data_IF_480816740821
#
_entry.id   IF_480816740821
#
_cell.length_a   1.000
_cell.length_b   1.000
_cell.length_c   1.000
_cell.angle_alpha   90.00
_cell.angle_beta   90.00
_cell.angle_gamma   90.00
#
_symmetry.space_group_name_H-M   'P 1'
#
loop_
_entity.id
_entity.type
_entity.pdbx_description
1 polymer ?
#
# COMPACT_ATOMS: atom_id res chain seq x y z
N UNK A 1 -15.77 11.25 -11.16
CA UNK A 1 -16.75 10.99 -10.16
C UNK A 1 -17.38 9.68 -10.48
N UNK A 2 -18.18 9.23 -12.04
CA UNK A 2 -18.81 8.14 -12.20
C UNK A 2 -17.83 6.94 -11.78
N UNK A 3 -16.37 7.11 -12.30
CA UNK A 3 -15.64 6.22 -12.61
C UNK A 3 -14.98 5.79 -11.11
N UNK A 4 -15.16 6.68 -9.96
CA UNK A 4 -14.46 6.51 -8.76
C UNK A 4 -15.80 5.58 -7.96
N UNK A 5 -17.60 5.99 -8.15
CA UNK A 5 -18.21 5.12 -8.06
C UNK A 5 -18.53 4.07 -8.32
N UNK A 6 -18.42 3.82 -9.37
CA UNK A 6 -17.93 2.06 -9.74
C UNK A 6 -16.87 1.18 -9.00
N UNK A 7 -15.75 2.13 -9.10
CA UNK A 7 -14.36 0.94 -8.19
C UNK A 7 -15.18 1.18 -7.15
N UNK A 8 -15.52 1.63 -6.21
CA UNK A 8 -15.88 1.98 -4.74
C UNK A 8 -17.34 0.55 -4.52
N UNK A 9 -18.11 0.41 -5.61
CA UNK A 9 -19.01 -0.58 -5.83
C UNK A 9 -18.51 -1.69 -6.30
N UNK A 10 -17.45 -1.83 -7.14
CA UNK A 10 -16.68 -3.16 -7.32
C UNK A 10 -16.48 -3.62 -6.27
N UNK A 11 -15.22 -2.74 -5.45
CA UNK A 11 -14.38 -3.38 -4.47
C UNK A 11 -15.54 -3.61 -3.19
N UNK A 12 -16.45 -2.94 -2.90
CA UNK A 12 -17.68 -3.54 -1.89
C UNK A 12 -18.13 -4.86 -2.16
N UNK A 13 -18.26 -5.00 -3.72
CA UNK A 13 -18.68 -6.41 -4.28
C UNK A 13 -18.15 -7.12 -3.49
N UNK A 14 -16.05 -7.06 -3.71
CA UNK A 14 -15.30 -7.96 -3.61
C UNK A 14 -15.01 -8.32 -1.63
N UNK A 15 -15.41 -7.44 -1.25
CA UNK A 15 -15.35 -7.29 0.37
C UNK A 15 -16.55 -8.54 0.29
N UNK A 16 -17.89 -7.83 0.01
CA UNK A 16 -19.32 -9.03 0.45
C UNK A 16 -18.92 -10.28 -0.04
N UNK A 17 -17.73 -10.92 -1.11
CA UNK A 17 -17.87 -12.44 -1.03
C UNK A 17 -16.89 -12.37 -0.58
N UNK A 18 -15.61 -11.62 -0.14
CA UNK A 18 -14.20 -12.71 0.71
C UNK A 18 -14.55 -12.40 2.22
N UNK A 19 -15.44 -11.86 2.66
CA UNK A 19 -16.23 -11.60 3.92
C UNK A 19 -17.42 -13.06 4.13
N UNK A 20 -17.87 -13.82 3.15
CA UNK A 20 -18.97 -14.75 2.81
C UNK A 20 -20.24 -14.41 3.30
N UNK A 21 -20.52 -13.18 2.64
CA UNK A 21 -22.01 -11.91 3.20
C UNK A 21 -22.78 -12.61 2.07
N UNK A 22 -22.00 -13.01 0.68
CA UNK A 22 -22.33 -13.11 -0.75
C UNK A 22 -23.69 -14.67 -0.82
N UNK A 23 -24.55 -14.55 -0.64
CA UNK A 23 -26.17 -15.41 -0.28
C UNK A 23 -25.74 -16.53 -2.02
N UNK A 24 -25.15 -16.11 -2.90
CA UNK A 24 -25.23 -16.64 -4.36
C UNK A 24 -23.94 -17.95 -4.61
N UNK A 25 -24.76 -18.99 -4.71
CA UNK A 25 -23.65 -19.89 -4.99
C UNK A 25 -22.75 -19.89 -6.17
N UNK A 26 -22.85 -19.26 -7.23
CA UNK A 26 -21.76 -19.25 -8.08
C UNK A 26 -20.81 -18.29 -7.33
N UNK A 27 -19.04 -18.71 -7.36
CA UNK A 27 -18.35 -18.30 -6.92
C UNK A 27 -17.93 -17.19 -8.25
N UNK A 28 -19.12 -16.27 -7.60
CA UNK A 28 -18.44 -14.67 -8.14
C UNK A 28 -16.88 -14.51 -7.57
N UNK A 29 -15.75 -14.23 -8.49
CA UNK A 29 -14.63 -14.36 -7.93
C UNK A 29 -14.36 -12.86 -7.31
N UNK A 30 -14.44 -13.21 -6.12
CA UNK A 30 -13.99 -11.49 -5.42
C UNK A 30 -12.62 -10.63 -5.63
N UNK A 31 -11.65 -11.96 -6.24
CA UNK A 31 -10.63 -11.56 -7.24
C UNK A 31 -10.72 -10.86 -8.37
N UNK A 32 -11.66 -11.44 -9.13
CA UNK A 32 -12.01 -10.41 -10.25
C UNK A 32 -12.74 -9.10 -10.39
N UNK A 33 -13.80 -8.95 -8.92
CA UNK A 33 -14.12 -7.60 -8.34
C UNK A 33 -13.06 -6.42 -8.05
N UNK A 34 -12.05 -7.14 -7.00
CA UNK A 34 -10.97 -6.26 -6.77
C UNK A 34 -9.70 -5.67 -8.00
N UNK A 35 -10.41 -6.59 -9.21
CA UNK A 35 -9.62 -6.38 -10.52
C UNK A 35 -9.78 -5.31 -11.25
N UNK A 36 -11.30 -5.36 -11.18
CA UNK A 36 -12.37 -4.16 -11.50
C UNK A 36 -11.94 -2.89 -11.11
N UNK A 37 -11.84 -2.78 -9.62
CA UNK A 37 -11.76 -1.43 -8.32
C UNK A 37 -10.38 -1.35 -8.63
N UNK A 38 -9.70 -2.38 -9.03
CA UNK A 38 -8.26 -1.59 -8.97
C UNK A 38 -8.29 -0.97 -10.77
N UNK A 39 -8.65 -1.39 -11.60
CA UNK A 39 -9.38 -0.68 -12.99
C UNK A 39 -9.69 0.50 -12.60
N UNK A 40 -11.02 0.62 -12.32
CA UNK A 40 -11.59 1.73 -11.99
C UNK A 40 -11.41 2.89 -10.97
N UNK A 41 -9.93 2.40 -10.45
CA UNK A 41 -9.16 3.82 -8.87
C UNK A 41 -8.50 4.15 -10.10
N UNK A 42 -7.99 3.41 -11.05
CA UNK A 42 -6.46 3.81 -12.06
C UNK A 42 -6.97 4.73 -12.87
N UNK A 43 -8.33 4.52 -13.58
CA UNK A 43 -8.82 5.27 -14.68
C UNK A 43 -9.29 6.50 -13.92
N UNK A 44 -9.97 6.42 -12.22
CA UNK A 44 -10.38 7.90 -11.92
C UNK A 44 -8.46 8.48 -11.27
N UNK A 45 -7.79 7.89 -11.06
CA UNK A 45 -6.31 8.81 -10.76
C UNK A 45 -6.08 9.33 -12.03
N UNK A 46 -6.22 8.84 -13.26
CA UNK A 46 -5.90 9.23 -14.55
C UNK A 46 -6.71 10.51 -14.85
N UNK A 47 -8.00 10.14 -14.41
CA UNK A 47 -8.88 11.50 -15.01
C UNK A 47 -8.84 12.84 -13.94
N UNK A 48 -8.58 12.75 -13.10
CA UNK A 48 -7.74 13.45 -11.90
C UNK A 48 -6.98 15.26 -12.28
N UNK A 49 -6.76 15.44 -13.35
CA UNK A 49 -6.05 16.48 -13.78
C UNK A 49 -6.20 17.77 -13.22
N UNK A 50 -7.15 18.21 -12.95
CA UNK A 50 -7.55 19.52 -12.60
C UNK A 50 -6.43 20.06 -10.79
N UNK A 51 -5.50 20.86 -10.84
CA UNK A 51 -4.80 21.30 -9.14
C UNK A 51 -6.06 20.73 -8.45
N UNK A 52 -7.00 21.34 -8.20
CA UNK A 52 -8.19 21.22 -7.55
C UNK A 52 -8.41 19.65 -7.32
N UNK A 53 -8.55 18.67 -7.97
CA UNK A 53 -8.47 17.59 -7.61
C UNK A 53 -7.13 16.99 -7.29
N UNK A 54 -6.39 17.36 -6.55
CA UNK A 54 -4.87 16.65 -6.57
C UNK A 54 -5.40 15.77 -4.89
N UNK A 55 -6.16 16.73 -3.95
CA UNK A 55 -6.52 15.75 -2.58
C UNK A 55 -7.40 14.62 -2.98
N UNK A 56 -8.18 14.91 -3.87
CA UNK A 56 -8.45 13.18 -4.34
C UNK A 56 -8.37 12.07 -5.13
N UNK A 57 -7.35 12.62 -6.06
CA UNK A 57 -6.47 11.67 -6.81
C UNK A 57 -5.46 11.44 -6.03
N UNK A 58 -5.03 11.38 -4.59
CA UNK A 58 -4.26 11.21 -3.73
C UNK A 58 -4.74 10.28 -2.86
N UNK A 59 -5.77 10.51 -2.52
CA UNK A 59 -6.82 9.24 -1.90
C UNK A 59 -7.05 8.48 -2.84
N UNK A 60 -7.44 8.61 -4.04
CA UNK A 60 -7.83 7.17 -5.10
C UNK A 60 -6.63 6.54 -5.19
N UNK A 61 -5.38 6.90 -5.03
CA UNK A 61 -3.98 6.31 -5.48
C UNK A 61 -3.90 5.55 -4.53
N UNK A 62 -3.58 6.00 -3.11
CA UNK A 62 -4.25 5.37 -1.82
C UNK A 62 -5.00 4.47 -1.33
N UNK A 63 -6.50 4.46 -2.06
CA UNK A 63 -7.04 3.12 -2.51
C UNK A 63 -6.74 2.21 -3.37
N UNK A 64 -6.56 2.62 -4.37
CA UNK A 64 -5.74 1.61 -5.22
C UNK A 64 -4.52 0.55 -4.89
N UNK A 65 -3.72 1.62 -4.21
CA UNK A 65 -2.53 0.70 -3.53
C UNK A 65 -3.07 0.02 -2.26
N UNK A 66 -3.97 0.23 -1.86
CA UNK A 66 -4.70 -1.00 -0.15
C UNK A 66 -5.15 -2.10 -1.44
N UNK A 67 -5.76 -1.77 -2.51
CA UNK A 67 -6.74 -3.10 -3.04
C UNK A 67 -5.33 -3.82 -3.44
N UNK A 68 -4.30 -3.13 -4.47
CA UNK A 68 -3.76 -3.95 -5.00
C UNK A 68 -2.49 -4.24 -3.90
N UNK A 69 -2.40 -3.95 -2.18
CA UNK A 69 -1.87 -4.58 -1.21
C UNK A 69 -2.80 -5.93 -0.79
N UNK A 70 -3.24 -5.63 0.14
CA UNK A 70 -4.41 -6.43 0.83
C UNK A 70 -4.91 -7.87 0.00
N UNK A 71 -5.72 -7.10 -1.32
CA UNK A 71 -7.22 -7.86 -2.17
C UNK A 71 -6.53 -8.41 -2.94
N UNK A 72 -5.43 -7.84 -3.91
CA UNK A 72 -4.95 -8.69 -4.78
C UNK A 72 -3.74 -9.15 -4.70
N UNK A 73 -2.54 -8.55 -3.87
CA UNK A 73 -1.06 -9.18 -3.13
C UNK A 73 -0.26 -8.90 -4.31
N UNK A 74 -0.87 -7.57 -5.29
CA UNK A 74 0.38 -7.30 -5.97
C UNK A 74 1.31 -6.02 -5.44
N UNK A 75 2.21 -6.84 -4.85
CA UNK A 75 2.95 -5.66 -3.55
C UNK A 75 3.73 -4.73 -4.58
N UNK A 76 4.09 -4.98 -5.67
CA UNK A 76 4.89 -4.00 -6.57
C UNK A 76 4.00 -2.81 -7.10
N UNK A 77 2.87 -2.91 -7.18
CA UNK A 77 2.07 -2.11 -8.03
C UNK A 77 1.29 -1.42 -6.58
N UNK A 78 1.14 -2.14 -5.52
CA UNK A 78 1.28 -1.51 -4.03
C UNK A 78 2.32 -0.35 -4.26
N UNK A 79 3.53 -0.47 -3.67
CA UNK A 79 4.54 0.01 -4.27
C UNK A 79 4.17 1.25 -4.79
N UNK A 80 3.96 1.31 -6.16
CA UNK A 80 4.21 2.38 -6.51
C UNK A 80 3.56 3.10 -6.84
N UNK A 81 1.99 2.51 -6.74
CA UNK A 81 0.67 3.64 -6.34
C UNK A 81 0.94 4.80 -4.75
N UNK A 82 0.97 3.65 -3.92
CA UNK A 82 1.09 4.06 -2.70
C UNK A 82 2.35 5.22 -2.38
N UNK A 83 3.79 5.15 -3.22
CA UNK A 83 4.34 6.43 -3.64
C UNK A 83 3.96 7.50 -4.73
N UNK A 84 3.04 6.98 -5.33
CA UNK A 84 2.23 8.00 -6.04
C UNK A 84 1.19 9.07 -5.40
N UNK A 85 0.98 7.89 -4.41
CA UNK A 85 -0.18 8.97 -3.35
C UNK A 85 0.45 10.05 -2.43
N UNK A 86 1.56 9.17 -1.83
CA UNK A 86 2.52 9.93 -0.74
C UNK A 86 2.78 11.43 -1.72
N UNK A 87 3.24 11.25 -3.06
CA UNK A 87 3.55 12.20 -3.50
C UNK A 87 2.53 12.88 -4.03
N UNK A 88 1.27 12.71 -4.07
CA UNK A 88 0.42 13.54 -4.54
C UNK A 88 -0.16 14.48 -2.90
N UNK A 89 -0.57 13.46 -2.45
CA UNK A 89 -0.90 14.27 -1.10
C UNK A 89 0.41 15.40 -0.29
N UNK A 90 1.42 14.93 -0.27
CA UNK A 90 2.67 16.45 0.08
C UNK A 90 2.33 16.23 1.08
N UNK A 91 2.91 17.64 1.55
CA UNK A 91 2.52 18.11 2.93
C UNK A 91 1.47 18.49 3.69
N UNK A 92 0.57 18.96 2.17
CA UNK A 92 -0.97 19.25 2.48
C UNK A 92 -2.04 18.05 3.36
N UNK A 93 -1.44 17.05 3.39
CA UNK A 93 -2.12 15.80 4.56
C UNK A 93 -0.88 15.00 4.74
N UNK A 94 -0.65 15.30 5.70
CA UNK A 94 0.78 14.77 6.57
C UNK A 94 -0.09 13.46 6.97
N UNK A 95 -0.80 12.76 7.48
CA UNK A 95 -1.76 12.12 7.81
C UNK A 95 -2.26 10.98 6.77
N UNK A 96 -2.62 11.36 5.89
CA UNK A 96 -2.51 9.98 4.46
C UNK A 96 -1.62 10.08 4.00
N UNK A 97 -0.90 10.79 4.07
CA UNK A 97 0.76 10.45 3.17
C UNK A 97 1.44 10.11 4.37
N UNK A 98 1.15 9.75 5.59
CA UNK A 98 2.30 8.58 6.34
C UNK A 98 1.39 7.49 6.18
N UNK A 99 0.29 6.95 6.13
CA UNK A 99 -0.29 5.76 5.54
C UNK A 99 -0.10 5.73 4.53
N UNK A 100 0.17 6.42 3.51
CA UNK A 100 0.76 5.79 1.92
C UNK A 100 2.19 5.45 2.14
N UNK A 101 3.22 6.23 2.88
CA UNK A 101 4.09 6.10 3.17
C UNK A 101 4.81 4.48 3.91
N UNK A 102 3.42 3.80 5.23
CA UNK A 102 3.52 2.65 5.65
C UNK A 102 3.24 1.80 4.49
N UNK A 103 2.41 1.91 3.80
CA UNK A 103 2.05 0.61 2.11
C UNK A 103 3.18 0.28 1.65
N UNK A 104 4.00 1.37 1.29
CA UNK A 104 5.13 1.36 0.86
C UNK A 104 6.08 1.14 1.42
N UNK A 105 6.31 0.86 2.42
CA UNK A 105 7.37 0.08 3.55
C UNK A 105 6.28 -1.40 3.89
N UNK A 106 5.50 -1.54 3.81
CA UNK A 106 4.98 -2.76 4.14
C UNK A 106 5.37 -3.43 2.54
N UNK A 107 4.82 -3.16 1.53
CA UNK A 107 5.17 -3.31 0.15
C UNK A 107 6.57 -3.84 0.24
N UNK A 108 7.33 -2.93 0.47
CA UNK A 108 8.95 -3.20 0.35
C UNK A 108 9.45 -4.35 1.09
N UNK A 109 8.62 -4.96 2.11
CA UNK A 109 9.21 -5.81 3.21
C UNK A 109 8.71 -7.21 2.80
N UNK A 110 7.34 -7.30 1.91
CA UNK A 110 6.96 -8.13 1.09
C UNK A 110 7.38 -8.65 -0.12
N UNK A 111 8.02 -7.66 -0.61
CA UNK A 111 9.10 -7.74 -2.05
C UNK A 111 10.40 -8.47 -1.17
N UNK A 112 11.04 -7.91 -0.18
CA UNK A 112 12.22 -7.97 0.02
C UNK A 112 12.12 -9.51 0.95
N UNK A 113 11.34 -9.80 1.25
CA UNK A 113 11.13 -11.29 1.75
C UNK A 113 10.96 -12.50 1.10
N UNK A 114 10.60 -12.33 0.11
CA UNK A 114 10.17 -12.95 -1.17
C UNK A 114 11.24 -13.50 -2.12
N UNK A 115 12.16 -12.70 -1.76
CA UNK A 115 13.60 -11.87 -3.48
C UNK A 115 14.46 -13.15 -2.87
N UNK A 116 14.88 -13.61 -3.89
CA UNK A 116 16.16 -14.30 -4.01
C UNK A 116 17.48 -13.48 -3.56
N UNK A 117 18.16 -13.91 -2.58
CA UNK A 117 19.67 -13.29 -2.38
C UNK A 117 20.34 -12.71 -3.09
N UNK A 118 20.63 -13.78 -4.36
CA UNK A 118 21.70 -13.84 -5.56
C UNK A 118 21.62 -12.42 -6.21
N UNK A 119 20.18 -12.05 -6.19
CA UNK A 119 20.00 -11.08 -7.92
C UNK A 119 19.68 -10.18 -7.23
N UNK A 120 19.15 -8.68 -8.16
CA UNK A 120 18.67 -7.94 -7.77
C UNK A 120 17.17 -8.34 -8.01
N UNK A 121 16.22 -7.41 -7.05
CA UNK A 121 14.55 -7.63 -7.10
C UNK A 121 14.74 -6.96 -8.66
N UNK A 122 13.76 -7.61 -9.40
CA UNK A 122 13.00 -6.40 -10.67
C UNK A 122 12.64 -5.16 -10.46
N UNK A 123 12.35 -4.41 -11.10
CA UNK A 123 11.72 -3.01 -11.16
C UNK A 123 12.89 -2.09 -9.95
N UNK A 124 13.58 -2.98 -8.92
CA UNK A 124 13.92 -1.66 -8.22
C UNK A 124 16.04 -1.70 -7.97
N UNK A 125 16.26 -2.72 -8.64
CA UNK A 125 17.83 -2.38 -9.02
C UNK A 125 18.47 -2.20 -7.82
N UNK A 126 18.23 -3.42 -7.00
CA UNK A 126 18.58 -3.40 -5.16
C UNK A 126 18.67 -5.03 -4.75
N UNK A 127 19.14 -5.34 -4.18
CA UNK A 127 19.08 -6.81 -3.73
C UNK A 127 17.66 -6.65 -2.58
N UNK A 128 17.46 -7.98 -2.08
CA UNK A 128 16.51 -8.18 -1.22
C UNK A 128 16.71 -6.93 0.46
N UNK A 129 17.76 -7.53 0.58
CA UNK A 129 18.65 -6.47 2.09
C UNK A 129 18.65 -4.72 1.71
N UNK A 130 18.78 -4.73 0.40
CA UNK A 130 18.62 -2.87 0.03
C UNK A 130 17.56 -3.07 0.18
N UNK A 131 16.21 -3.46 0.00
CA UNK A 131 15.22 -3.14 -0.19
C UNK A 131 14.38 -2.83 1.38
N UNK A 132 14.83 -4.22 2.13
CA UNK A 132 14.24 -3.94 3.45
C UNK A 132 14.57 -2.87 4.61
N UNK A 133 16.61 -2.43 4.38
CA UNK A 133 16.88 -1.42 4.43
C UNK A 133 16.11 -0.36 4.45
N UNK A 134 15.55 -0.29 3.10
CA UNK A 134 14.85 1.52 2.51
C UNK A 134 13.49 1.18 3.35
N UNK A 135 12.61 -0.03 3.74
CA UNK A 135 11.70 0.19 4.22
C UNK A 135 11.53 0.25 5.78
N UNK A 136 12.88 0.24 6.32
CA UNK A 136 13.64 0.61 8.12
C UNK A 136 13.49 1.91 7.87
N UNK A 137 14.37 2.34 6.93
CA UNK A 137 14.27 3.76 7.15
C UNK A 137 13.36 4.71 6.64
N UNK A 138 12.08 4.04 6.29
CA UNK A 138 10.76 4.75 6.19
C UNK A 138 10.11 4.55 7.34
N UNK A 139 10.28 3.59 7.93
CA UNK A 139 9.48 3.27 8.75
C UNK A 139 10.10 3.67 10.48
N UNK A 140 11.41 3.83 10.19
CA UNK A 140 12.29 4.72 11.38
C UNK A 140 11.36 7.04 11.27
N UNK A 141 10.92 7.16 10.28
CA UNK A 141 10.59 8.37 10.12
C UNK A 141 9.07 8.41 10.23
N UNK A 142 8.30 7.17 10.04
CA UNK A 142 6.93 6.85 10.61
C UNK A 142 6.83 6.96 11.87
N UNK A 143 7.52 5.88 12.49
CA UNK A 143 7.70 6.12 14.31
C UNK A 143 7.71 7.16 14.73
N UNK A 144 8.78 8.41 14.18
CA UNK A 144 8.82 9.31 14.69
C UNK A 144 7.73 10.37 14.51
N UNK A 145 7.12 10.41 13.34
CA UNK A 145 5.81 11.16 13.16
C UNK A 145 4.93 10.69 14.04
N UNK A 146 4.62 9.63 14.37
CA UNK A 146 3.63 9.45 15.52
C UNK A 146 4.19 9.56 16.80
N UNK A 147 5.31 9.15 16.96
CA UNK A 147 5.44 9.76 18.53
C UNK A 147 5.41 11.47 18.73
N UNK A 148 6.04 12.20 17.68
CA UNK A 148 5.63 13.53 17.67
C UNK A 148 4.06 14.38 18.27
N UNK A 149 3.43 12.81 17.90
CA UNK A 149 1.73 13.53 18.05
C UNK A 149 1.22 12.69 18.98
N UNK A 150 1.91 11.70 19.81
CA UNK A 150 1.81 11.07 20.87
C UNK A 150 1.19 9.80 20.33
N UNK A 151 0.84 9.57 19.36
CA UNK A 151 0.19 8.55 18.89
C UNK A 151 1.27 6.94 19.26
N UNK A 152 1.52 6.91 20.60
CA UNK A 152 2.11 5.85 21.00
C UNK A 152 1.74 4.23 19.79
N UNK A 153 0.86 3.87 19.96
CA UNK A 153 0.41 2.52 19.12
C UNK A 153 0.88 2.25 17.80
N UNK A 154 0.57 3.45 17.27
CA UNK A 154 1.28 3.35 15.61
C UNK A 154 2.62 3.44 15.37
N UNK A 155 3.13 4.15 16.04
CA UNK A 155 4.66 4.16 16.39
C UNK A 155 4.97 2.84 16.70
N UNK A 156 4.66 1.91 17.85
CA UNK A 156 5.12 0.62 18.70
C UNK A 156 4.92 0.28 17.56
N UNK A 157 3.84 -0.21 16.53
CA UNK A 157 3.54 -1.03 15.17
C UNK A 157 5.20 -0.72 14.15
N UNK A 158 5.23 0.24 13.83
CA UNK A 158 6.73 0.19 13.32
C UNK A 158 7.41 0.01 13.77
N UNK A 159 7.86 -0.17 15.19
CA UNK A 159 9.19 -0.68 15.23
C UNK A 159 8.85 -2.45 15.28
N UNK A 160 7.64 -2.97 15.21
CA UNK A 160 7.35 -4.22 14.68
C UNK A 160 7.78 -4.69 13.50
N UNK A 161 7.34 -3.73 12.73
CA UNK A 161 7.69 -4.36 11.15
C UNK A 161 9.28 -3.65 11.07
N UNK A 162 10.17 -2.50 12.13
CA UNK A 162 11.62 -2.86 11.83
C UNK A 162 11.57 -4.04 12.00
N UNK A 163 11.75 -4.95 13.48
CA UNK A 163 12.09 -5.96 13.63
C UNK A 163 11.87 -7.13 12.99
N UNK A 164 10.60 -6.91 11.89
CA UNK A 164 10.32 -7.96 11.15
C UNK A 164 11.28 -7.90 10.24
N UNK A 165 11.81 -6.91 9.47
CA UNK A 165 12.89 -6.74 8.62
C UNK A 165 14.02 -7.61 8.81
N UNK A 166 14.83 -7.46 10.33
CA UNK A 166 15.69 -7.78 10.75
C UNK A 166 15.41 -9.40 10.45
N UNK A 167 14.34 -9.72 10.90
CA UNK A 167 14.34 -11.30 10.93
C UNK A 167 14.55 -12.22 10.03
N UNK A 168 13.95 -11.27 8.41
CA UNK A 168 14.17 -11.74 7.41
C UNK A 168 15.36 -11.91 6.43
N UNK A 169 16.04 -11.00 7.06
CA UNK A 169 17.96 -10.58 6.91
C UNK A 169 18.72 -12.15 7.14
N UNK A 170 17.67 -12.61 8.37
CA UNK A 170 18.38 -13.35 9.47
C UNK A 170 19.61 -12.93 10.48
N UNK A 171 19.39 -11.06 10.55
CA UNK A 171 20.43 -10.31 11.08
C UNK A 171 19.82 -10.39 12.40
N UNK A 172 19.70 -10.64 13.43
CA UNK A 172 19.53 -9.94 14.89
C UNK A 172 20.44 -9.38 15.46
N UNK A 173 19.99 -7.54 15.60
CA UNK A 173 21.16 -6.85 16.05
C UNK A 173 21.51 -7.28 17.19
N UNK A 174 22.45 -6.80 17.75
CA UNK A 174 23.52 -7.06 19.09
C UNK A 174 22.73 -5.81 19.88
#
# INVERSE_FOLDING_TARGET
MKALAAADADYAAGEEISSGHSASPARSDARAAFLRAAEGYAAAVSALTAPADRPLRGETALALAGVEYFDLQDWAKAAEWAKTAAETLGTDDPYRRSRADALVAAAWIEIGSTAPAERPVPGYGVHSTGLLASARRLLQRLSRFHLQRGERYDAGSQLTNIALTYLYEGRYPQ
#
